data_IF_017034842129
#
_entry.id   IF_017034842129
#
_cell.length_a   1.000
_cell.length_b   1.000
_cell.length_c   1.000
_cell.angle_alpha   90.00
_cell.angle_beta   90.00
_cell.angle_gamma   90.00
#
_symmetry.space_group_name_H-M   'P 1'
#
loop_
_entity.id
_entity.type
_entity.pdbx_description
1 polymer ?
#
# COMPACT_ATOMS: atom_id res chain seq x y z
N UNK A 1 5.67 -2.82 -16.13
CA UNK A 1 6.84 -2.89 -15.40
C UNK A 1 5.73 -2.40 -13.82
N UNK A 2 4.90 -1.97 -14.13
CA UNK A 2 4.07 -1.08 -12.74
C UNK A 2 4.07 -2.53 -11.80
N UNK A 3 2.75 -3.23 -12.53
CA UNK A 3 2.04 -4.25 -12.43
C UNK A 3 2.84 -5.28 -11.03
N UNK A 4 4.81 -5.37 -12.08
CA UNK A 4 5.50 -6.53 -11.13
C UNK A 4 5.79 -6.06 -9.78
N UNK A 5 5.83 -4.47 -9.90
CA UNK A 5 6.59 -4.01 -8.42
C UNK A 5 5.47 -3.97 -7.57
N UNK A 6 4.44 -3.99 -7.96
CA UNK A 6 3.34 -3.50 -7.07
C UNK A 6 3.06 -5.29 -6.44
N UNK A 7 3.35 -6.28 -7.57
CA UNK A 7 3.22 -7.68 -7.17
C UNK A 7 4.35 -7.79 -5.69
N UNK A 8 5.77 -7.37 -6.11
CA UNK A 8 6.55 -7.70 -5.30
C UNK A 8 6.12 -6.86 -3.60
N UNK A 9 5.47 -5.62 -4.18
CA UNK A 9 4.89 -4.73 -2.57
C UNK A 9 4.05 -5.75 -1.80
N UNK A 10 3.09 -6.27 -2.69
CA UNK A 10 2.09 -7.79 -2.17
C UNK A 10 2.94 -7.94 -1.39
N UNK A 11 3.61 -9.17 -2.09
CA UNK A 11 4.28 -10.64 -1.35
C UNK A 11 5.02 -10.28 -0.43
N UNK A 12 5.88 -8.80 -0.37
CA UNK A 12 6.60 -8.77 0.98
C UNK A 12 5.80 -8.22 2.07
N UNK A 13 4.90 -7.54 2.32
CA UNK A 13 3.72 -6.66 2.81
C UNK A 13 2.86 -7.56 3.16
N UNK A 14 2.43 -8.99 2.87
CA UNK A 14 1.79 -10.09 3.25
C UNK A 14 2.62 -10.68 4.33
N UNK A 15 4.58 -11.40 3.68
CA UNK A 15 4.80 -12.04 4.34
C UNK A 15 5.54 -11.40 5.83
N UNK A 16 5.50 -9.94 5.69
CA UNK A 16 5.93 -9.49 6.82
C UNK A 16 4.50 -9.22 8.20
N UNK A 17 3.53 -9.24 7.31
CA UNK A 17 2.19 -9.49 8.13
C UNK A 17 1.85 -10.44 8.67
N UNK A 18 2.25 -11.64 7.86
CA UNK A 18 2.13 -13.13 8.24
C UNK A 18 2.76 -13.64 9.39
N UNK A 19 4.21 -13.05 9.41
CA UNK A 19 5.20 -13.09 10.61
C UNK A 19 4.44 -12.43 11.70
N UNK A 20 4.42 -11.06 11.74
CA UNK A 20 3.71 -10.44 13.01
C UNK A 20 2.63 -10.83 13.38
N UNK A 21 1.29 -11.63 12.85
CA UNK A 21 0.55 -12.72 13.41
C UNK A 21 1.08 -13.67 13.65
N UNK A 22 2.11 -13.98 13.35
CA UNK A 22 2.61 -15.34 14.00
C UNK A 22 2.92 -15.09 15.43
N UNK A 23 3.84 -14.04 16.06
CA UNK A 23 4.68 -13.66 16.87
C UNK A 23 3.38 -13.10 17.67
N UNK A 24 2.25 -12.36 17.18
CA UNK A 24 1.18 -11.93 18.28
C UNK A 24 0.54 -13.17 18.63
N UNK A 25 -0.19 -14.13 17.76
CA UNK A 25 -0.52 -15.55 18.28
C UNK A 25 0.39 -16.67 19.07
N UNK A 26 1.40 -16.66 19.20
CA UNK A 26 2.75 -17.71 19.80
C UNK A 26 3.20 -16.26 21.51
N UNK A 27 3.34 -15.24 20.78
CA UNK A 27 4.10 -14.85 22.02
C UNK A 27 2.76 -14.07 23.10
N UNK A 28 2.04 -13.50 22.49
CA UNK A 28 0.56 -13.02 23.25
C UNK A 28 -0.51 -13.65 23.15
N UNK A 29 -0.63 -14.89 23.22
CA UNK A 29 -1.61 -15.70 22.81
C UNK A 29 -2.83 -14.78 22.37
N UNK A 30 -2.80 -14.21 21.70
CA UNK A 30 -3.84 -13.32 20.51
C UNK A 30 -4.30 -13.91 19.71
N UNK A 31 -5.39 -14.36 19.41
CA UNK A 31 -6.14 -14.86 18.45
C UNK A 31 -6.97 -13.58 17.43
N UNK A 32 -6.30 -13.63 16.16
CA UNK A 32 -6.85 -13.16 15.21
C UNK A 32 -8.24 -13.29 14.68
N UNK A 33 -8.96 -12.41 14.43
CA UNK A 33 -10.01 -12.94 13.34
C UNK A 33 -9.62 -12.31 12.18
N UNK A 34 -10.40 -12.81 10.80
CA UNK A 34 -10.54 -12.32 9.24
C UNK A 34 -10.45 -11.02 9.44
N UNK A 35 -11.37 -10.62 9.77
CA UNK A 35 -11.49 -9.03 9.58
C UNK A 35 -10.53 -7.90 10.00
N UNK A 36 -9.85 -8.38 11.12
CA UNK A 36 -8.82 -7.60 12.09
C UNK A 36 -7.53 -7.85 11.13
N UNK A 37 -7.44 -9.22 10.48
CA UNK A 37 -6.40 -9.41 9.39
C UNK A 37 -6.61 -8.58 8.24
N UNK A 38 -7.72 -8.61 7.35
CA UNK A 38 -7.77 -7.46 6.22
C UNK A 38 -7.80 -6.27 6.78
N UNK A 39 -8.35 -5.67 7.97
CA UNK A 39 -8.21 -4.52 7.27
C UNK A 39 -6.77 -3.84 8.26
N UNK A 40 -6.02 -4.96 8.97
CA UNK A 40 -4.57 -4.30 8.79
C UNK A 40 -3.63 -4.80 7.38
N UNK A 41 -4.29 -5.99 6.97
CA UNK A 41 -3.32 -5.41 5.77
C UNK A 41 -3.74 -4.43 4.59
N UNK A 42 -4.94 -4.08 4.51
CA UNK A 42 -5.49 -2.95 3.73
C UNK A 42 -4.36 -1.41 4.88
N UNK A 43 -4.23 -1.60 5.92
CA UNK A 43 -3.73 -0.52 6.29
C UNK A 43 -1.99 -0.67 5.83
N UNK A 44 -1.53 -1.80 6.03
CA UNK A 44 -0.06 -1.87 6.02
C UNK A 44 -0.18 -1.66 4.08
N UNK A 45 -1.18 -1.53 3.06
CA UNK A 45 -0.64 -1.43 1.64
C UNK A 45 -1.19 0.11 1.65
N UNK A 46 -2.28 0.78 2.21
CA UNK A 46 -2.43 2.18 2.22
C UNK A 46 -0.66 2.88 2.70
N UNK A 47 -0.44 2.41 3.82
CA UNK A 47 0.88 3.05 4.53
C UNK A 47 1.66 2.90 3.54
N UNK A 48 2.30 1.61 2.50
CA UNK A 48 3.06 1.79 1.25
C UNK A 48 2.92 2.68 0.17
N UNK A 49 1.54 2.97 -0.43
CA UNK A 49 0.77 3.98 -0.85
C UNK A 49 1.14 5.49 -0.87
N UNK A 50 1.23 5.47 0.52
CA UNK A 50 1.61 7.15 1.33
C UNK A 50 3.03 7.33 1.14
N UNK A 51 3.97 6.51 1.39
CA UNK A 51 5.13 6.42 1.71
C UNK A 51 5.91 6.38 0.42
N UNK A 52 4.88 5.77 -0.75
CA UNK A 52 5.53 6.14 -2.00
C UNK A 52 5.16 7.04 -2.73
N UNK A 53 3.65 7.94 -2.40
CA UNK A 53 3.47 9.24 -2.96
C UNK A 53 4.64 10.10 -1.88
N UNK A 54 4.57 10.51 -0.70
CA UNK A 54 5.59 11.07 -0.06
C UNK A 54 7.33 11.12 -0.69
N UNK A 55 8.25 10.00 -1.45
CA UNK A 55 9.07 9.73 -1.86
C UNK A 55 9.39 10.31 -3.20
N UNK A 56 7.83 9.83 -3.85
CA UNK A 56 7.52 10.46 -5.42
C UNK A 56 7.67 12.13 -5.38
N UNK A 57 6.82 12.61 -4.38
CA UNK A 57 6.34 14.46 -4.44
C UNK A 57 6.97 15.01 -3.42
N UNK A 58 7.44 14.81 -2.14
CA UNK A 58 8.34 15.77 -1.47
C UNK A 58 9.86 15.38 -1.52
N UNK A 59 10.52 13.64 -1.58
CA UNK A 59 11.14 13.97 -1.08
C UNK A 59 12.49 13.47 -3.04
N UNK A 60 11.59 13.05 -3.96
CA UNK A 60 12.66 12.79 -5.07
C UNK A 60 12.32 14.11 -5.97
N UNK A 61 10.99 14.47 -5.40
CA UNK A 61 10.54 15.56 -6.95
C UNK A 61 10.98 15.74 -8.13
N UNK A 62 11.11 14.02 -8.72
CA UNK A 62 11.60 13.93 -10.57
C UNK A 62 10.01 12.90 -10.85
N UNK A 63 9.96 13.33 -12.50
CA UNK A 63 8.64 12.68 -12.78
C UNK A 63 9.13 10.98 -13.21
N UNK A 64 10.23 10.87 -13.03
CA UNK A 64 10.25 9.56 -13.23
C UNK A 64 10.06 8.57 -12.10
N UNK A 65 10.10 9.46 -10.96
CA UNK A 65 9.64 8.52 -9.26
C UNK A 65 8.21 8.83 -9.42
N UNK A 66 7.61 9.99 -10.05
CA UNK A 66 6.15 9.96 -10.06
C UNK A 66 5.38 9.20 -10.99
N UNK A 67 5.47 9.09 -12.09
CA UNK A 67 5.26 8.17 -13.22
C UNK A 67 5.27 6.47 -12.40
N UNK A 68 6.45 6.46 -11.67
CA UNK A 68 6.56 4.97 -11.25
C UNK A 68 5.82 4.86 -10.00
N UNK A 69 5.29 5.95 -9.37
CA UNK A 69 4.29 5.44 -8.61
C UNK A 69 2.83 5.46 -8.88
N UNK A 70 2.77 6.00 -10.19
CA UNK A 70 1.46 6.18 -10.95
C UNK A 70 1.31 5.02 -11.63
N UNK A 71 2.42 4.18 -11.99
CA UNK A 71 1.90 2.97 -12.90
C UNK A 71 1.95 1.89 -12.08
N UNK A 72 2.36 2.09 -10.93
CA UNK A 72 2.30 0.70 -9.54
C UNK A 72 1.03 0.67 -9.08
N UNK A 73 0.07 1.94 -8.64
CA UNK A 73 -0.89 2.15 -7.67
C UNK A 73 -2.57 2.21 -8.73
N UNK A 74 -2.07 3.03 -9.66
CA UNK A 74 -3.53 3.38 -10.60
C UNK A 74 -4.50 2.18 -10.65
N UNK A 75 -4.60 1.09 -11.16
CA UNK A 75 -5.76 0.32 -10.98
C UNK A 75 -5.86 -0.18 -10.17
N UNK A 76 -5.31 -0.28 -8.75
CA UNK A 76 -5.69 -0.71 -7.60
C UNK A 76 -6.24 0.77 -6.56
N UNK A 77 -6.66 1.52 -6.86
CA UNK A 77 -6.71 2.55 -6.14
C UNK A 77 -8.35 2.58 -6.23
N UNK A 78 -9.03 2.60 -4.85
CA UNK A 78 -10.39 2.64 -4.90
C UNK A 78 -11.00 4.01 -5.85
N UNK A 79 -11.94 3.70 -5.96
CA UNK A 79 -13.08 5.16 -6.76
C UNK A 79 -12.28 5.54 -8.07
N UNK A 80 -12.19 4.67 -9.13
CA UNK A 80 -11.26 5.10 -10.04
C UNK A 80 -11.98 6.07 -10.75
N UNK A 81 -12.94 5.84 -11.23
CA UNK A 81 -13.60 7.41 -12.11
C UNK A 81 -14.31 8.33 -11.11
N UNK A 82 -13.84 8.82 -10.13
CA UNK A 82 -13.21 9.98 -9.75
C UNK A 82 -12.29 10.17 -8.98
N UNK A 83 -11.32 9.76 -9.25
CA UNK A 83 -10.09 10.09 -9.06
C UNK A 83 -9.48 11.28 -10.20
N UNK A 84 -8.65 12.18 -8.91
CA UNK A 84 -8.36 13.52 -9.49
C UNK A 84 -7.20 13.06 -10.41
N UNK A 85 -6.58 13.98 -11.27
CA UNK A 85 -5.42 13.54 -12.61
C UNK A 85 -4.12 13.84 -11.49
N UNK A 86 -4.12 14.88 -10.22
CA UNK A 86 -2.98 15.27 -9.36
C UNK A 86 -3.00 14.03 -8.39
N UNK A 87 -3.68 13.24 -8.38
CA UNK A 87 -3.86 12.07 -6.89
C UNK A 87 -3.63 11.66 -5.80
N UNK A 88 -1.95 11.21 -6.82
CA UNK A 88 -0.65 11.39 -6.03
C UNK A 88 -0.34 12.17 -5.27
N UNK A 89 -0.79 13.97 -5.20
CA UNK A 89 -0.41 14.77 -4.35
C UNK A 89 -1.66 14.98 -2.92
N UNK A 90 -2.88 13.98 -3.02
CA UNK A 90 -4.13 13.73 -2.25
C UNK A 90 -3.58 12.94 -1.04
N UNK A 91 -4.21 13.02 0.07
CA UNK A 91 -3.80 11.89 1.30
C UNK A 91 -5.19 11.70 0.98
N UNK A 92 -5.90 11.46 0.41
CA UNK A 92 -7.40 10.72 0.91
C UNK A 92 -7.27 9.72 0.03
N UNK A 93 -6.69 9.34 -0.99
CA UNK A 93 -6.46 8.16 -2.26
C UNK A 93 -6.18 6.93 -1.26
N UNK A 94 -6.69 6.26 -1.01
CA UNK A 94 -6.57 4.70 -0.56
C UNK A 94 -6.93 3.64 -1.59
N UNK A 95 -6.09 2.51 -1.62
CA UNK A 95 -6.61 1.36 -1.99
C UNK A 95 -7.61 0.07 -1.63
N UNK A 96 -8.01 -0.42 -2.89
CA UNK A 96 -8.70 -1.67 -1.58
C UNK A 96 -9.84 -1.95 -2.90
#
# INVERSE_FOLDING_TARGET
KGATRLLQILVSESAHLIWVLQCERVIQEHEHTANETHNRWLRAINARLTDDKIIATKIKRDEKSRRKTVNTWEHVLRNQGDLPNDWITHHEVLVG
#
